data_IF_288506035885
#
_entry.id   IF_288506035885
#
_cell.length_a   1.000
_cell.length_b   1.000
_cell.length_c   1.000
_cell.angle_alpha   90.00
_cell.angle_beta   90.00
_cell.angle_gamma   90.00
#
_symmetry.space_group_name_H-M   'P 1'
#
loop_
_entity.id
_entity.type
_entity.pdbx_description
1 polymer ?
#
# COMPACT_ATOMS: atom_id res chain seq x y z
N UNK A 1 -4.71 12.87 -26.87
CA UNK A 1 -4.88 11.58 -25.91
C UNK A 1 -4.00 11.78 -24.81
N UNK A 2 -4.28 12.63 -23.97
CA UNK A 2 -4.10 12.96 -22.62
C UNK A 2 -3.67 11.95 -21.87
N UNK A 3 -2.45 10.95 -21.88
CA UNK A 3 -2.01 9.84 -21.06
C UNK A 3 -2.98 10.34 -19.66
N UNK A 4 -3.77 9.57 -19.01
CA UNK A 4 -4.47 9.52 -18.02
C UNK A 4 -3.60 9.66 -16.57
N UNK A 5 -2.93 10.59 -16.17
CA UNK A 5 -1.66 10.38 -14.79
C UNK A 5 -2.77 9.36 -13.70
N UNK A 6 -2.10 8.34 -13.40
CA UNK A 6 -2.48 7.37 -12.25
C UNK A 6 -3.15 9.07 -10.93
N UNK A 7 -4.14 8.43 -10.88
CA UNK A 7 -5.19 9.33 -9.38
C UNK A 7 -4.58 9.68 -7.91
N UNK A 8 -2.95 9.00 -7.74
CA UNK A 8 -2.57 9.02 -6.98
C UNK A 8 -1.24 9.89 -7.27
N UNK A 9 -0.82 10.28 -8.56
CA UNK A 9 0.37 11.01 -8.11
C UNK A 9 -0.50 12.55 -7.43
N UNK A 10 0.04 13.06 -6.25
CA UNK A 10 -0.74 14.41 -6.44
C UNK A 10 0.47 15.53 -6.74
N UNK A 11 -0.02 15.57 -8.57
CA UNK A 11 1.27 16.13 -8.71
C UNK A 11 1.34 18.00 -8.34
N UNK A 12 0.32 17.83 -7.43
CA UNK A 12 0.25 19.42 -6.53
C UNK A 12 0.29 19.60 -5.51
N UNK A 13 1.68 18.28 -4.79
CA UNK A 13 1.87 18.34 -3.28
C UNK A 13 2.91 19.36 -3.23
N UNK A 14 3.86 19.34 -4.37
CA UNK A 14 4.90 20.46 -4.34
C UNK A 14 4.45 21.80 -4.43
N UNK A 15 3.18 22.58 -5.09
CA UNK A 15 2.58 23.48 -5.73
C UNK A 15 1.88 23.77 -4.62
N UNK A 16 1.14 22.71 -3.25
CA UNK A 16 0.52 23.13 -2.01
C UNK A 16 1.46 23.87 -0.97
N UNK A 17 2.90 22.63 -1.25
CA UNK A 17 4.26 23.39 -0.59
C UNK A 17 4.58 24.83 -0.68
N UNK A 18 4.85 25.44 -2.08
CA UNK A 18 4.98 26.49 -2.45
C UNK A 18 4.14 27.28 -2.09
N UNK A 19 2.52 27.10 -1.96
CA UNK A 19 1.35 28.18 -1.39
C UNK A 19 1.38 28.36 -0.21
N UNK A 20 2.26 27.88 0.64
CA UNK A 20 2.24 27.67 1.81
C UNK A 20 2.99 28.88 2.46
N UNK A 21 4.49 28.26 1.60
CA UNK A 21 5.38 29.15 1.79
C UNK A 21 5.14 30.88 1.47
N UNK A 22 4.28 31.16 0.39
CA UNK A 22 4.38 32.41 0.33
C UNK A 22 2.81 33.17 1.04
N UNK A 23 2.31 32.22 1.53
CA UNK A 23 1.10 32.62 2.77
C UNK A 23 1.60 33.15 4.10
N UNK A 24 2.84 32.29 4.27
CA UNK A 24 3.29 32.64 5.62
C UNK A 24 4.64 34.08 5.51
N UNK A 25 4.67 34.20 3.96
CA UNK A 25 5.77 35.51 3.83
C UNK A 25 4.75 36.49 3.58
N UNK A 26 3.53 36.70 3.12
CA UNK A 26 2.65 37.88 3.14
C UNK A 26 2.10 38.03 4.15
N UNK A 27 1.92 36.69 4.88
CA UNK A 27 0.95 37.16 6.30
C UNK A 27 1.62 36.65 7.50
N UNK A 28 2.45 36.19 7.64
CA UNK A 28 3.04 35.85 9.23
C UNK A 28 2.88 34.15 9.66
N UNK A 29 2.03 33.60 8.93
CA UNK A 29 1.25 32.47 9.36
C UNK A 29 0.81 31.52 8.05
N UNK A 30 0.53 30.33 8.19
CA UNK A 30 0.15 29.39 7.27
C UNK A 30 -1.05 29.11 7.79
N UNK A 31 -2.16 29.38 6.39
CA UNK A 31 -3.31 29.28 6.73
C UNK A 31 -4.32 27.32 6.98
N UNK A 32 -2.80 26.70 6.22
CA UNK A 32 -3.67 25.15 6.89
C UNK A 32 -2.18 24.66 7.04
N UNK A 33 -2.24 23.21 8.29
CA UNK A 33 -1.37 22.06 8.10
C UNK A 33 -1.11 21.38 6.98
N UNK A 34 -0.13 21.59 6.64
CA UNK A 34 0.28 20.45 5.55
C UNK A 34 0.16 19.16 5.86
N UNK A 35 -0.63 18.55 5.31
CA UNK A 35 -0.86 17.01 5.66
C UNK A 35 0.02 16.02 4.46
N UNK A 36 1.18 16.07 4.73
CA UNK A 36 2.11 15.52 3.92
C UNK A 36 1.58 13.71 4.31
N UNK A 37 0.84 13.31 3.40
CA UNK A 37 0.18 12.33 3.76
C UNK A 37 0.58 11.10 2.29
N UNK A 38 2.10 10.90 2.09
CA UNK A 38 2.78 10.20 1.15
C UNK A 38 2.56 8.54 1.91
N UNK A 39 1.50 7.69 0.75
CA UNK A 39 0.99 6.20 1.48
C UNK A 39 2.57 5.72 1.18
N UNK A 40 2.31 4.65 2.59
CA UNK A 40 3.57 3.88 2.78
C UNK A 40 4.11 2.91 1.42
N UNK A 41 4.81 2.58 0.93
CA UNK A 41 5.20 1.34 0.11
C UNK A 41 4.80 0.17 0.62
N UNK A 42 4.39 -0.47 -0.42
CA UNK A 42 4.07 -1.95 -0.06
C UNK A 42 5.09 -2.95 -0.11
N UNK A 43 5.88 -3.08 1.11
CA UNK A 43 7.17 -4.26 0.41
C UNK A 43 6.71 -5.42 0.73
N UNK A 44 7.28 -6.54 -0.74
CA UNK A 44 6.82 -7.84 -0.17
C UNK A 44 6.72 -9.24 0.55
N UNK A 45 6.18 -9.56 1.14
CA UNK A 45 6.48 -10.10 2.56
C UNK A 45 7.77 -11.52 2.35
N UNK A 46 7.81 -11.74 0.44
CA UNK A 46 8.46 -12.88 0.77
C UNK A 46 10.38 -12.74 0.50
N UNK A 47 10.24 -11.56 -0.29
CA UNK A 47 11.70 -10.89 -1.14
C UNK A 47 12.10 -9.63 -0.30
N UNK A 48 11.20 -8.80 0.42
CA UNK A 48 11.65 -8.02 0.79
C UNK A 48 11.94 -6.47 0.00
N UNK A 49 11.39 -7.21 -1.23
CA UNK A 49 11.08 -5.69 -2.74
C UNK A 49 9.98 -4.79 -2.27
N UNK A 50 10.11 -3.69 -2.97
CA UNK A 50 8.87 -2.34 -2.76
C UNK A 50 8.40 -3.31 -4.46
N UNK A 51 6.98 -3.39 -3.84
CA UNK A 51 5.58 -3.53 -4.72
C UNK A 51 5.17 -2.92 -4.98
N UNK A 52 5.27 -1.27 -4.66
CA UNK A 52 4.10 -0.45 -5.00
C UNK A 52 2.87 0.13 -4.36
N UNK A 53 2.56 0.93 -4.15
CA UNK A 53 1.51 1.82 -3.44
C UNK A 53 0.68 1.15 -2.91
N UNK A 54 0.39 0.23 -3.95
CA UNK A 54 -1.00 -0.76 -3.48
C UNK A 54 -1.21 -2.28 -3.38
N UNK A 55 -2.66 -2.75 -2.78
CA UNK A 55 -2.33 -4.30 -3.00
C UNK A 55 -2.82 -5.02 -4.40
N UNK A 56 -2.99 -3.86 -5.27
CA UNK A 56 -3.33 -4.59 -6.52
C UNK A 56 -1.45 -4.84 -7.20
N UNK A 57 -0.68 -3.91 -6.97
CA UNK A 57 0.38 -3.65 -7.23
C UNK A 57 1.23 -4.90 -6.28
N UNK A 58 1.19 -5.19 -5.18
CA UNK A 58 1.75 -6.47 -4.43
C UNK A 58 0.73 -7.33 -5.13
N UNK A 59 -0.14 -7.48 -5.45
CA UNK A 59 -0.79 -8.97 -5.92
C UNK A 59 0.15 -9.15 -7.09
N UNK A 60 0.23 -8.09 -8.40
CA UNK A 60 0.90 -8.42 -9.37
C UNK A 60 2.16 -8.70 -9.36
N UNK A 61 2.78 -8.22 -8.36
CA UNK A 61 4.12 -8.71 -7.81
C UNK A 61 4.13 -10.03 -7.94
N UNK A 62 3.45 -10.80 -6.28
CA UNK A 62 3.43 -12.06 -6.37
C UNK A 62 3.24 -13.41 -7.18
N UNK A 63 2.35 -12.89 -8.09
CA UNK A 63 1.67 -13.46 -9.50
C UNK A 63 3.06 -13.56 -10.48
N UNK A 64 3.57 -12.34 -10.20
CA UNK A 64 5.06 -12.32 -11.32
C UNK A 64 6.31 -13.12 -10.99
N UNK A 65 6.89 -12.67 -9.55
CA UNK A 65 8.02 -12.46 -8.88
C UNK A 65 8.21 -14.27 -8.08
N UNK A 66 6.98 -14.91 -7.34
CA UNK A 66 6.31 -15.69 -6.66
C UNK A 66 5.02 -16.90 -7.09
N UNK A 67 5.11 -17.05 -8.64
CA UNK A 67 4.10 -18.32 -9.07
C UNK A 67 4.34 -19.53 -8.48
N UNK A 68 5.00 -19.74 -7.78
CA UNK A 68 4.94 -21.37 -6.99
C UNK A 68 4.30 -20.35 -5.67
N UNK A 69 4.09 -19.97 -5.30
CA UNK A 69 3.13 -19.16 -4.16
C UNK A 69 1.89 -19.21 -4.00
N UNK A 70 1.92 -17.94 -5.39
CA UNK A 70 0.75 -17.90 -5.46
C UNK A 70 -0.51 -18.76 -6.21
N UNK A 71 -0.26 -19.71 -6.67
CA UNK A 71 -1.01 -20.70 -7.38
C UNK A 71 -2.04 -20.90 -5.86
N UNK A 72 -1.33 -20.91 -4.96
CA UNK A 72 -2.52 -21.42 -3.67
C UNK A 72 -2.76 -20.26 -3.29
N UNK A 73 -3.48 -19.62 -3.03
CA UNK A 73 -4.41 -18.21 -2.39
C UNK A 73 -3.82 -18.41 -0.96
N UNK A 74 -2.69 -17.39 -0.73
CA UNK A 74 -2.37 -17.10 1.11
C UNK A 74 -3.32 -17.22 1.13
N UNK A 75 -4.84 -17.01 1.41
CA UNK A 75 -5.69 -16.99 1.93
C UNK A 75 -6.47 -17.95 2.21
N UNK A 76 -6.07 -19.23 0.98
CA UNK A 76 -6.67 -20.72 1.11
C UNK A 76 -5.48 -21.45 2.09
N UNK A 77 -4.57 -21.67 1.98
CA UNK A 77 -3.51 -22.04 2.88
C UNK A 77 -3.89 -21.52 4.46
N UNK A 78 -3.76 -20.05 4.52
CA UNK A 78 -4.25 -19.89 5.86
C UNK A 78 -5.68 -20.05 6.84
N UNK A 79 -6.08 -20.52 5.67
CA UNK A 79 -7.74 -20.85 6.19
C UNK A 79 -7.74 -22.35 6.50
N UNK A 80 -6.66 -23.09 5.50
CA UNK A 80 -6.80 -24.78 5.92
C UNK A 80 -5.58 -25.08 7.18
N UNK A 81 -5.30 -24.07 7.31
CA UNK A 81 -3.87 -24.17 8.77
C UNK A 81 -4.99 -24.14 10.01
N UNK A 82 -5.99 -22.97 9.85
CA UNK A 82 -6.05 -22.51 11.05
C UNK A 82 -7.82 -23.74 11.04
N UNK A 83 -8.14 -24.09 10.33
CA UNK A 83 -9.25 -25.57 10.21
C UNK A 83 -8.80 -26.39 10.68
N UNK A 84 -7.38 -26.73 10.23
CA UNK A 84 -6.55 -27.88 11.20
C UNK A 84 -6.74 -27.74 12.47
N UNK A 85 -6.23 -27.04 13.12
CA UNK A 85 -6.23 -26.67 14.15
C UNK A 85 -7.17 -26.78 15.13
N UNK A 86 -8.27 -26.22 14.16
CA UNK A 86 -9.63 -26.27 15.45
C UNK A 86 -10.00 -27.57 15.13
N UNK A 87 -9.64 -28.33 14.39
CA UNK A 87 -10.60 -29.57 14.03
C UNK A 87 -9.25 -30.73 15.03
N UNK A 88 -8.44 -30.39 15.38
CA UNK A 88 -7.44 -31.12 16.31
C UNK A 88 -8.07 -30.90 17.90
N UNK A 89 -8.18 -29.08 17.98
CA UNK A 89 -8.82 -29.13 19.49
C UNK A 89 -10.14 -29.66 20.07
N UNK A 90 -10.82 -29.77 18.81
CA UNK A 90 -11.75 -30.43 18.67
C UNK A 90 -12.37 -31.95 19.16
N UNK A 91 -11.22 -33.11 18.63
CA UNK A 91 -11.24 -33.90 18.63
C UNK A 91 -9.91 -34.55 20.02
N UNK A 92 -9.17 -33.56 20.78
CA UNK A 92 -8.84 -34.11 22.29
C UNK A 92 -9.16 -33.50 23.45
N UNK A 93 -10.62 -33.43 23.22
CA UNK A 93 -11.40 -33.60 24.50
C UNK A 93 -12.44 -34.58 24.34
#
# INVERSE_FOLDING_TARGET
MLKKVHRRAQPNDGFARVLLDLDKRLHGRISMEWQHKRPAMKVCPICGKNAGLSSSSLKLHLQKSHRKISSGSVDSAMSLEIQKAVEAMMKAG
#
